data_IF_199348358227
#
_entry.id   IF_199348358227
#
_cell.length_a   1.000
_cell.length_b   1.000
_cell.length_c   1.000
_cell.angle_alpha   90.00
_cell.angle_beta   90.00
_cell.angle_gamma   90.00
#
_symmetry.space_group_name_H-M   'P 1'
#
loop_
_entity.id
_entity.type
_entity.pdbx_description
1 polymer ?
#
# COMPACT_ATOMS: atom_id res chain seq x y z
N UNK A 1 -12.34 8.36 19.82
CA UNK A 1 -12.05 7.80 21.44
C UNK A 1 -11.31 6.33 21.44
N UNK A 2 -11.60 5.91 20.49
CA UNK A 2 -10.95 4.05 20.53
C UNK A 2 -9.58 4.27 20.33
N UNK A 3 -8.90 5.08 19.05
CA UNK A 3 -7.61 5.15 19.00
C UNK A 3 -6.67 5.23 20.32
N UNK A 4 -7.16 6.51 21.23
CA UNK A 4 -6.41 7.19 22.28
C UNK A 4 -6.86 6.03 23.29
N UNK A 5 -7.72 5.70 23.99
CA UNK A 5 -7.72 4.41 24.93
C UNK A 5 -7.02 3.13 24.28
N UNK A 6 -6.49 2.49 23.04
CA UNK A 6 -5.82 1.77 22.28
C UNK A 6 -4.05 2.67 22.81
N UNK A 7 -3.82 3.88 22.38
CA UNK A 7 -2.82 3.87 23.01
C UNK A 7 -2.10 4.22 23.79
N UNK A 8 -3.71 4.58 24.95
CA UNK A 8 -2.83 4.93 26.16
C UNK A 8 -2.59 3.08 27.21
N UNK A 9 -3.36 2.42 26.53
CA UNK A 9 -3.35 0.70 26.90
C UNK A 9 -1.99 0.53 26.53
N UNK A 10 -1.53 1.11 25.18
CA UNK A 10 -0.19 0.05 24.49
C UNK A 10 1.19 1.06 25.42
N UNK A 11 1.08 2.59 25.60
CA UNK A 11 1.72 3.00 26.91
C UNK A 11 1.86 2.62 27.99
N UNK A 12 0.98 2.48 28.71
CA UNK A 12 0.79 1.87 29.91
C UNK A 12 1.57 0.12 30.00
N UNK A 13 1.52 -0.58 29.45
CA UNK A 13 2.43 -2.00 28.95
C UNK A 13 3.59 -2.02 28.85
N UNK A 14 4.45 -1.07 28.67
CA UNK A 14 5.79 -0.17 28.53
C UNK A 14 6.22 -0.64 30.07
N UNK A 15 5.68 0.11 30.63
CA UNK A 15 6.06 0.53 31.85
C UNK A 15 6.01 -0.48 32.95
N UNK A 16 5.44 -1.81 32.92
CA UNK A 16 5.78 -2.78 33.93
C UNK A 16 6.97 -3.67 32.92
N UNK A 17 7.35 -3.69 32.10
CA UNK A 17 8.22 -4.26 31.47
C UNK A 17 9.70 -3.73 31.20
N UNK A 18 9.88 -2.66 31.86
CA UNK A 18 10.79 -2.03 32.11
C UNK A 18 10.97 -1.95 33.84
N UNK A 19 10.09 -2.60 34.43
CA UNK A 19 10.63 -2.50 35.78
C UNK A 19 10.30 -4.02 36.02
N UNK A 20 10.37 -4.76 35.24
CA UNK A 20 10.53 -6.16 35.36
C UNK A 20 12.28 -6.64 35.33
N UNK A 21 13.24 -5.86 35.73
CA UNK A 21 14.24 -5.92 36.09
C UNK A 21 14.39 -6.28 37.34
N UNK A 22 13.82 -6.04 38.44
CA UNK A 22 13.42 -6.34 39.92
C UNK A 22 12.64 -7.47 40.58
N UNK A 23 12.24 -8.32 39.39
CA UNK A 23 11.25 -9.44 39.76
C UNK A 23 11.46 -10.64 39.59
N UNK A 24 11.52 -11.62 40.32
CA UNK A 24 11.66 -12.82 40.06
C UNK A 24 11.16 -13.88 39.51
N UNK A 25 11.56 -15.25 39.61
CA UNK A 25 10.69 -16.43 38.21
C UNK A 25 9.21 -16.84 38.53
N UNK A 26 8.52 -15.54 39.42
CA UNK A 26 7.25 -15.63 39.57
C UNK A 26 6.01 -15.03 38.31
N UNK A 27 6.70 -13.99 37.75
CA UNK A 27 5.57 -13.02 36.84
C UNK A 27 5.03 -12.81 35.53
N UNK A 28 4.93 -14.48 35.04
CA UNK A 28 4.34 -14.60 34.19
C UNK A 28 2.82 -14.51 33.79
N UNK A 29 1.88 -13.95 35.10
CA UNK A 29 0.70 -13.35 35.14
C UNK A 29 0.74 -11.68 34.12
N UNK A 30 1.77 -11.26 34.96
CA UNK A 30 1.69 -9.42 34.51
C UNK A 30 2.12 -9.77 33.24
N UNK A 31 3.06 -10.22 32.77
CA UNK A 31 3.36 -10.34 31.17
C UNK A 31 2.30 -11.20 30.14
N UNK A 32 1.77 -12.01 30.37
CA UNK A 32 0.22 -12.52 30.16
C UNK A 32 -0.69 -10.97 30.37
N UNK A 33 -0.54 -10.94 31.01
CA UNK A 33 -1.89 -9.26 30.87
C UNK A 33 -1.55 -7.96 30.04
N UNK A 34 0.18 -8.35 29.87
CA UNK A 34 0.32 -7.14 28.84
C UNK A 34 0.59 -7.29 27.57
N UNK A 35 0.24 -8.47 27.33
CA UNK A 35 0.15 -9.23 26.31
C UNK A 35 -1.49 -9.60 25.69
N UNK A 36 -2.08 -9.40 26.52
CA UNK A 36 -3.24 -9.36 26.13
C UNK A 36 -4.26 -7.79 25.67
N UNK A 37 -3.35 -7.10 27.11
CA UNK A 37 -3.61 -5.72 27.05
C UNK A 37 -3.61 -4.82 25.50
N UNK A 38 -2.08 -5.62 25.03
CA UNK A 38 -1.41 -4.96 23.91
C UNK A 38 -2.24 -5.67 22.48
N UNK A 39 -2.76 -6.88 22.82
CA UNK A 39 -3.36 -7.85 21.74
C UNK A 39 -4.85 -6.90 21.72
N UNK A 40 -5.28 -6.18 22.75
CA UNK A 40 -6.71 -5.82 22.66
C UNK A 40 -7.06 -4.67 21.94
N UNK A 41 -5.42 -3.89 22.52
CA UNK A 41 -5.33 -2.49 22.11
C UNK A 41 -5.37 -2.58 20.65
N UNK A 42 -4.00 -3.14 20.15
CA UNK A 42 -4.17 -3.48 18.65
C UNK A 42 -5.64 -4.03 17.69
N UNK A 43 -6.20 -4.85 18.03
CA UNK A 43 -7.40 -5.34 17.76
C UNK A 43 -8.50 -4.11 17.79
N UNK A 44 -8.64 -2.99 18.30
CA UNK A 44 -9.18 -2.29 18.43
C UNK A 44 -8.94 -0.83 17.28
N UNK A 45 -7.76 -0.52 17.55
CA UNK A 45 -7.10 0.14 16.60
C UNK A 45 -7.15 -0.65 15.23
N UNK A 46 -7.27 -1.48 15.03
CA UNK A 46 -7.66 -2.42 13.63
C UNK A 46 -9.35 -2.29 13.36
N UNK A 47 -9.84 -2.26 13.99
CA UNK A 47 -11.12 -2.40 14.07
C UNK A 47 -12.05 -0.71 14.14
N UNK A 48 -11.11 0.13 14.55
CA UNK A 48 -11.89 1.77 14.55
C UNK A 48 -11.13 2.31 13.37
N UNK A 49 -9.77 1.53 12.52
CA UNK A 49 -9.27 2.16 11.48
C UNK A 49 -10.55 1.69 10.45
N UNK A 50 -11.68 0.46 10.18
CA UNK A 50 -12.77 -0.01 9.66
C UNK A 50 -13.28 1.36 9.34
N UNK A 51 -13.61 2.00 10.51
CA UNK A 51 -15.13 2.52 10.28
C UNK A 51 -14.53 4.20 9.40
N UNK A 52 -12.95 4.33 9.64
CA UNK A 52 -12.82 5.62 9.27
C UNK A 52 -11.79 6.01 8.11
N UNK A 53 -12.61 5.15 7.20
CA UNK A 53 -11.95 5.15 5.72
C UNK A 53 -12.70 5.99 4.76
N UNK A 54 -12.07 7.46 4.52
CA UNK A 54 -13.33 8.36 4.02
C UNK A 54 -13.86 7.98 2.33
N UNK A 55 -15.12 8.17 2.42
CA UNK A 55 -15.62 8.28 1.14
C UNK A 55 -14.86 8.36 0.23
N UNK A 56 -15.09 7.76 -1.48
CA UNK A 56 -14.08 8.37 -2.40
C UNK A 56 -14.56 9.65 -3.10
N UNK A 57 -16.12 10.19 -3.23
CA UNK A 57 -16.88 11.17 -3.54
C UNK A 57 -16.34 12.08 -2.23
N UNK A 58 -16.49 12.35 -0.95
CA UNK A 58 -15.78 13.45 0.30
C UNK A 58 -14.76 13.33 -0.40
N UNK A 59 -13.29 12.57 -0.82
CA UNK A 59 -12.12 12.75 -0.90
C UNK A 59 -12.17 13.94 -2.42
N UNK A 60 -12.72 13.24 -3.39
CA UNK A 60 -12.82 13.97 -4.94
C UNK A 60 -13.98 15.84 -4.35
N UNK A 61 -14.76 15.62 -3.75
CA UNK A 61 -15.29 16.69 -3.10
C UNK A 61 -14.38 18.08 -2.32
N UNK A 62 -13.46 16.96 -1.40
CA UNK A 62 -12.23 18.01 -1.04
C UNK A 62 -11.32 18.66 -1.67
N UNK A 63 -10.87 17.39 -1.88
CA UNK A 63 -9.56 17.97 -3.48
C UNK A 63 -9.76 17.72 -4.81
N UNK A 64 -9.64 18.96 -5.36
CA UNK A 64 -10.40 19.31 -6.66
C UNK A 64 -9.02 19.11 -7.58
N UNK A 65 -7.44 18.24 -7.16
CA UNK A 65 -6.50 17.74 -8.02
C UNK A 65 -7.22 16.31 -8.90
N UNK A 66 -6.40 16.68 -9.80
CA UNK A 66 -6.72 14.89 -10.79
C UNK A 66 -5.98 14.06 -10.14
N UNK A 67 -6.67 13.08 -9.82
CA UNK A 67 -6.32 11.98 -8.49
C UNK A 67 -5.34 11.25 -9.18
N UNK A 68 -5.49 10.02 -8.51
CA UNK A 68 -4.25 8.74 -8.56
C UNK A 68 -4.91 7.82 -8.70
N UNK A 69 -5.01 7.36 -9.62
CA UNK A 69 -6.06 5.53 -9.15
C UNK A 69 -4.92 4.50 -8.84
N UNK A 70 -5.27 3.53 -8.04
CA UNK A 70 -5.12 2.31 -7.44
C UNK A 70 -5.41 1.09 -8.16
N UNK A 71 -5.24 0.43 -8.78
CA UNK A 71 -5.89 -1.10 -9.53
C UNK A 71 -5.21 -2.09 -8.71
N UNK A 72 -5.77 -3.29 -8.51
CA UNK A 72 -5.18 -4.20 -7.86
C UNK A 72 -5.67 -5.58 -7.83
N UNK A 73 -5.36 -7.12 -8.32
CA UNK A 73 -6.15 -7.91 -8.48
C UNK A 73 -7.00 -8.40 -6.65
N UNK A 74 -8.21 -8.47 -7.18
CA UNK A 74 -9.05 -9.31 -5.97
C UNK A 74 -8.93 -10.04 -4.97
N UNK A 75 -7.87 -11.27 -5.59
CA UNK A 75 -7.68 -12.66 -5.09
C UNK A 75 -6.27 -12.64 -4.56
N UNK A 76 -5.40 -11.58 -4.58
CA UNK A 76 -4.40 -10.98 -3.83
C UNK A 76 -4.35 -10.95 -2.28
N UNK A 77 -5.58 -10.74 -1.97
CA UNK A 77 -6.42 -10.02 -0.80
C UNK A 77 -6.24 -10.51 0.05
N UNK A 78 -6.23 -12.34 0.53
CA UNK A 78 -5.87 -13.37 1.51
C UNK A 78 -4.74 -12.91 2.26
N UNK A 79 -3.51 -12.15 1.84
CA UNK A 79 -2.14 -12.60 2.21
C UNK A 79 -1.74 -11.28 2.49
N UNK A 80 -2.48 -10.16 2.59
CA UNK A 80 -2.35 -8.85 2.62
C UNK A 80 -2.18 -8.52 4.60
N UNK A 81 -2.93 -9.28 4.89
CA UNK A 81 -2.57 -8.90 6.24
C UNK A 81 -2.74 -10.87 7.13
N UNK A 82 -1.26 -11.63 7.36
CA UNK A 82 -1.42 -12.69 7.66
C UNK A 82 -1.05 -11.97 9.42
N UNK A 83 -1.19 -12.70 10.34
CA UNK A 83 -0.57 -12.60 12.07
C UNK A 83 1.11 -12.43 12.04
N UNK A 84 1.55 -13.24 10.82
CA UNK A 84 2.88 -12.94 10.49
C UNK A 84 3.50 -11.66 10.02
N UNK A 85 2.79 -11.02 9.42
CA UNK A 85 2.79 -9.44 9.17
C UNK A 85 2.94 -8.31 10.02
N UNK A 86 1.51 -8.67 10.97
CA UNK A 86 1.93 -7.84 12.36
C UNK A 86 3.05 -7.93 13.34
N UNK A 87 3.44 -9.67 13.72
CA UNK A 87 4.33 -9.86 14.80
C UNK A 87 5.75 -9.55 13.73
N UNK A 88 5.94 -9.29 12.59
CA UNK A 88 7.27 -8.98 11.68
C UNK A 88 7.09 -7.16 12.10
N UNK A 89 5.96 -6.40 11.34
CA UNK A 89 5.61 -4.86 11.90
C UNK A 89 6.31 -4.79 13.63
N UNK A 90 5.65 -5.46 14.45
CA UNK A 90 6.23 -5.12 15.86
C UNK A 90 7.53 -5.57 16.55
N UNK A 91 7.96 -6.80 15.46
CA UNK A 91 9.38 -7.07 15.64
C UNK A 91 10.62 -6.03 15.19
N UNK A 92 10.13 -5.57 14.08
CA UNK A 92 11.08 -3.85 13.97
C UNK A 92 10.97 -2.83 14.50
N UNK A 93 10.14 -2.67 15.52
CA UNK A 93 9.39 -1.87 16.22
C UNK A 93 10.98 -2.10 17.41
N UNK A 94 11.21 -3.09 18.02
CA UNK A 94 12.12 -3.42 18.86
C UNK A 94 13.38 -4.00 18.50
N UNK A 95 13.87 -3.76 17.52
CA UNK A 95 15.47 -3.94 16.97
C UNK A 95 15.55 -2.89 16.21
N UNK A 96 16.41 -1.87 17.11
CA UNK A 96 17.32 -0.39 16.79
C UNK A 96 17.64 -0.52 15.69
N UNK A 97 18.07 -1.38 14.76
CA UNK A 97 19.02 -2.05 13.92
C UNK A 97 18.08 -1.27 12.16
N UNK A 98 17.16 -0.80 11.82
CA UNK A 98 16.44 -0.56 10.73
C UNK A 98 15.29 0.23 11.15
N UNK A 99 16.01 1.82 11.76
CA UNK A 99 15.07 2.82 11.66
C UNK A 99 15.34 3.53 10.05
N UNK A 100 16.31 2.53 9.06
CA UNK A 100 16.45 2.86 8.16
C UNK A 100 15.28 1.99 7.32
N UNK A 101 14.58 2.78 6.31
CA UNK A 101 13.63 2.36 5.38
C UNK A 101 13.57 1.13 5.15
N UNK A 102 13.14 0.13 5.50
CA UNK A 102 13.38 -1.46 5.08
C UNK A 102 12.26 -1.65 3.73
N UNK A 103 12.72 -1.51 2.90
CA UNK A 103 11.49 -2.43 1.40
C UNK A 103 11.22 -3.29 1.31
N UNK A 104 11.09 -3.93 2.39
CA UNK A 104 10.82 -5.60 2.30
C UNK A 104 9.27 -6.01 2.65
N UNK A 105 8.74 -6.71 2.00
CA UNK A 105 7.20 -7.16 1.97
C UNK A 105 6.36 -6.51 1.93
N UNK A 106 5.96 -5.92 0.90
CA UNK A 106 4.55 -5.60 0.23
C UNK A 106 3.22 -5.71 1.70
N UNK A 107 3.26 -4.74 2.38
CA UNK A 107 2.97 -4.90 3.80
C UNK A 107 1.69 -3.88 4.22
N UNK A 108 1.17 -3.33 4.97
CA UNK A 108 0.74 -2.20 5.84
C UNK A 108 1.42 -0.75 5.80
N UNK A 109 2.93 -1.17 6.31
CA UNK A 109 3.44 0.30 6.34
C UNK A 109 3.67 0.64 4.91
N UNK A 110 4.40 -0.01 3.86
CA UNK A 110 4.81 0.07 2.91
C UNK A 110 3.26 0.78 1.62
N UNK A 111 1.87 0.25 2.00
CA UNK A 111 1.47 1.17 1.19
C UNK A 111 0.91 2.37 2.25
N UNK A 112 1.07 2.67 3.61
CA UNK A 112 0.57 3.44 4.17
C UNK A 112 1.69 4.81 3.26
N UNK A 113 2.97 4.45 3.09
CA UNK A 113 3.92 5.07 2.90
C UNK A 113 3.73 5.11 1.23
N UNK A 114 2.93 4.20 0.35
CA UNK A 114 2.99 4.83 -0.58
C UNK A 114 1.41 5.85 -1.04
N UNK A 115 0.80 5.34 0.11
CA UNK A 115 -0.40 6.16 0.35
C UNK A 115 0.26 8.01 0.61
N UNK A 116 0.88 7.69 1.10
CA UNK A 116 1.24 9.25 2.00
C UNK A 116 1.84 9.96 0.88
N UNK A 117 2.96 9.63 -0.08
CA UNK A 117 3.29 9.85 -1.65
C UNK A 117 2.77 10.29 -2.55
N UNK A 118 1.66 9.71 -2.50
CA UNK A 118 0.59 9.76 -3.50
C UNK A 118 -0.53 10.91 -3.31
N UNK A 119 -0.73 11.13 -2.00
CA UNK A 119 -1.78 11.82 -1.36
C UNK A 119 -1.22 13.47 -1.59
N UNK A 120 0.29 13.78 -2.00
CA UNK A 120 0.80 14.84 -1.92
C UNK A 120 0.46 14.84 -3.24
N UNK A 121 0.65 14.39 -4.72
CA UNK A 121 0.43 14.46 -5.61
C UNK A 121 -0.89 14.66 -5.84
N UNK A 122 -1.84 13.88 -5.53
CA UNK A 122 -2.96 14.11 -5.73
C UNK A 122 -4.11 13.03 -5.06
N UNK A 123 -5.32 13.31 -5.11
CA UNK A 123 -6.50 12.51 -3.91
C UNK A 123 -6.81 11.06 -4.45
N UNK A 124 -5.67 10.05 -3.59
CA UNK A 124 -5.77 9.12 -3.63
C UNK A 124 -6.66 7.79 -3.90
N UNK A 125 -6.94 7.28 -4.67
CA UNK A 125 -8.09 6.36 -4.70
C UNK A 125 -7.95 4.84 -5.10
N UNK A 126 -8.67 4.23 -4.35
CA UNK A 126 -8.56 2.30 -4.83
C UNK A 126 -9.94 2.14 -5.14
N UNK A 127 -9.76 1.04 -6.40
CA UNK A 127 -11.52 0.25 -6.64
C UNK A 127 -11.50 -0.80 -5.53
N UNK A 128 -12.22 -1.26 -5.00
CA UNK A 128 -12.81 -2.48 -4.16
C UNK A 128 -13.94 -2.96 -4.54
N UNK A 129 -14.14 -4.36 -4.49
CA UNK A 129 -15.25 -5.28 -4.34
C UNK A 129 -16.27 -5.27 -2.76
N UNK A 130 -17.66 -4.96 -3.34
CA UNK A 130 -18.32 -4.82 -2.17
C UNK A 130 -18.30 -5.46 -1.38
N UNK A 131 -19.03 -5.59 -0.20
CA UNK A 131 -18.74 -6.90 0.72
C UNK A 131 -17.48 -7.15 1.71
N UNK A 132 -16.22 -6.47 0.86
CA UNK A 132 -14.92 -6.92 1.71
C UNK A 132 -14.54 -5.16 2.22
N UNK A 133 -15.08 -5.40 3.63
CA UNK A 133 -14.49 -4.02 3.98
C UNK A 133 -12.50 -4.87 4.82
N UNK A 134 -11.81 -4.00 4.12
CA UNK A 134 -10.92 -4.83 4.50
C UNK A 134 -9.53 -2.60 5.53
N UNK A 135 -8.94 -2.99 6.22
CA UNK A 135 -8.58 -1.94 7.06
C UNK A 135 -7.78 -0.94 5.92
N UNK A 136 -8.20 0.13 6.17
CA UNK A 136 -8.11 1.17 4.97
C UNK A 136 -6.04 1.73 5.33
N UNK A 137 -5.13 0.99 4.35
CA UNK A 137 -3.56 1.15 4.07
C UNK A 137 -3.15 2.21 2.70
N UNK A 138 -3.98 3.40 2.63
CA UNK A 138 -3.76 4.72 2.38
C UNK A 138 -4.32 5.33 1.04
N UNK A 139 -5.42 4.10 0.58
CA UNK A 139 -6.37 5.25 -0.38
C UNK A 139 -7.49 5.14 -0.03
N UNK A 140 -8.26 6.22 -0.44
CA UNK A 140 -10.03 6.12 -0.57
C UNK A 140 -10.33 5.24 -1.22
N UNK A 141 -11.21 4.31 -0.59
CA UNK A 141 -11.58 3.08 -1.42
C UNK A 141 -13.36 3.56 -1.96
N UNK A 142 -13.23 2.92 -3.63
CA UNK A 142 -14.32 2.92 -4.15
C UNK A 142 -15.50 1.58 -4.18
N UNK A 143 -16.56 1.31 -3.83
CA UNK A 143 -16.73 0.36 -3.50
C UNK A 143 -17.93 0.03 -5.15
N UNK A 144 -17.67 -0.59 -5.88
CA UNK A 144 -18.55 -0.48 -7.55
C UNK A 144 -19.43 -2.20 -7.41
N UNK A 145 -20.56 -2.09 -7.24
CA UNK A 145 -21.21 -3.43 -7.77
C UNK A 145 -20.78 -4.17 -9.27
N UNK A 146 -20.52 -5.11 -9.35
CA UNK A 146 -19.72 -6.63 -10.38
C UNK A 146 -20.58 -5.86 -11.79
N UNK A 147 -21.73 -5.42 -11.87
CA UNK A 147 -22.32 -4.56 -12.93
C UNK A 147 -22.13 -3.70 -13.54
N UNK A 148 -21.54 -2.54 -12.67
CA UNK A 148 -21.36 -1.28 -12.88
C UNK A 148 -19.58 -0.68 -12.78
N UNK A 149 -18.53 -1.79 -12.19
CA UNK A 149 -17.41 -1.50 -11.57
C UNK A 149 -16.51 -1.30 -12.97
N UNK A 150 -17.00 -1.74 -14.47
CA UNK A 150 -16.22 -1.60 -15.96
C UNK A 150 -16.60 -0.07 -16.19
N UNK A 151 -17.50 0.32 -16.02
CA UNK A 151 -18.01 1.59 -16.65
C UNK A 151 -16.95 2.74 -15.51
N UNK A 152 -17.04 2.35 -14.56
CA UNK A 152 -16.92 3.43 -13.11
C UNK A 152 -14.85 3.28 -12.89
N UNK A 153 -14.12 2.02 -13.44
CA UNK A 153 -12.56 1.98 -13.46
C UNK A 153 -12.38 2.80 -15.42
N UNK A 154 -13.47 3.22 -16.47
CA UNK A 154 -12.92 3.42 -17.44
C UNK A 154 -12.86 5.30 -17.33
N UNK A 155 -14.31 5.39 -16.38
CA UNK A 155 -14.16 6.96 -15.61
C UNK A 155 -13.19 7.60 -15.48
N UNK A 156 -13.11 6.31 -13.68
CA UNK A 156 -11.87 7.20 -12.69
C UNK A 156 -10.30 7.11 -13.88
N UNK A 157 -9.79 6.10 -15.08
CA UNK A 157 -8.71 5.99 -15.45
C UNK A 157 -8.67 7.02 -16.80
N UNK A 158 -9.83 7.73 -17.49
CA UNK A 158 -9.62 8.95 -17.62
C UNK A 158 -9.66 10.61 -17.20
N UNK A 159 -9.99 10.31 -15.71
CA UNK A 159 -9.87 11.41 -14.75
C UNK A 159 -8.55 11.75 -14.26
N UNK A 160 -7.79 10.28 -14.13
CA UNK A 160 -6.70 10.37 -13.61
C UNK A 160 -5.27 10.85 -14.15
N UNK A 161 -4.91 11.74 -12.89
CA UNK A 161 -3.40 11.99 -13.35
C UNK A 161 -2.32 10.82 -13.61
N UNK A 162 -2.05 9.94 -12.86
CA UNK A 162 -1.54 8.57 -12.59
C UNK A 162 -2.75 7.59 -12.20
N UNK A 163 -1.91 6.49 -13.03
CA UNK A 163 -2.40 5.07 -12.83
C UNK A 163 -1.17 4.16 -12.39
N UNK A 164 -1.81 3.34 -11.33
CA UNK A 164 -1.20 2.27 -10.27
C UNK A 164 -1.71 1.27 -10.27
N UNK A 165 -0.78 0.53 -11.08
CA UNK A 165 -1.27 -1.35 -10.97
C UNK A 165 -0.43 -2.03 -9.98
N UNK A 166 -1.18 -3.08 -8.82
CA UNK A 166 -0.49 -3.73 -8.66
C UNK A 166 -0.53 -5.42 -9.27
N UNK A 167 0.58 -5.55 -9.49
CA UNK A 167 0.95 -6.91 -10.74
C UNK A 167 0.07 -8.32 -9.81
N UNK A 168 -0.70 -8.64 -10.51
CA UNK A 168 -1.44 -10.04 -10.03
C UNK A 168 -1.98 -10.67 -11.78
N UNK A 169 -2.42 -11.81 -11.36
CA UNK A 169 -2.53 -12.67 -12.65
C UNK A 169 -3.95 -12.79 -13.01
N UNK A 170 -5.39 -12.25 -12.37
CA UNK A 170 -6.50 -12.35 -12.57
C UNK A 170 -7.12 -11.47 -13.75
N UNK A 171 -7.94 -12.86 -14.46
CA UNK A 171 -8.86 -12.14 -15.58
C UNK A 171 -9.42 -10.53 -15.54
N UNK A 172 -9.71 -9.93 -14.60
CA UNK A 172 -9.93 -8.47 -14.41
C UNK A 172 -8.97 -7.77 -14.40
N UNK A 173 -7.53 -8.38 -13.54
CA UNK A 173 -6.45 -7.71 -13.78
C UNK A 173 -6.24 -6.97 -15.10
N UNK A 174 -5.94 -8.33 -16.18
CA UNK A 174 -5.45 -8.52 -17.32
C UNK A 174 -6.36 -7.05 -18.02
N UNK A 175 -7.70 -7.28 -18.04
CA UNK A 175 -8.81 -6.59 -18.75
C UNK A 175 -8.32 -4.82 -18.20
N UNK A 176 -8.51 -4.81 -16.73
CA UNK A 176 -7.40 -3.38 -16.59
C UNK A 176 -6.22 -2.43 -17.34
N UNK A 177 -5.45 -3.79 -17.61
CA UNK A 177 -4.12 -3.68 -17.87
C UNK A 177 -4.43 -3.06 -19.65
N UNK A 178 -5.47 -3.92 -20.40
CA UNK A 178 -5.80 -3.76 -21.36
C UNK A 178 -6.40 -2.24 -21.26
N UNK A 179 -7.36 -2.33 -20.80
CA UNK A 179 -7.88 -0.66 -20.68
C UNK A 179 -7.66 0.64 -20.12
N UNK A 180 -6.74 0.14 -19.48
CA UNK A 180 -5.42 1.55 -19.13
C UNK A 180 -4.64 2.17 -20.43
N UNK A 181 -4.14 0.51 -21.36
CA UNK A 181 -3.55 0.82 -22.13
C UNK A 181 -4.04 1.61 -23.54
N UNK A 182 -5.71 1.11 -23.45
CA UNK A 182 -6.27 1.95 -24.43
C UNK A 182 -7.12 3.17 -24.15
N UNK A 183 -6.62 3.79 -22.86
CA UNK A 183 -7.77 4.98 -22.49
C UNK A 183 -6.30 5.77 -22.44
N UNK A 184 -5.55 5.40 -21.80
CA UNK A 184 -4.19 6.86 -21.65
C UNK A 184 -3.44 6.98 -23.18
N UNK A 185 -3.15 8.55 -23.32
CA UNK A 185 -2.50 8.75 -24.15
C UNK A 185 -0.76 8.28 -23.82
N UNK A 186 -0.63 8.74 -22.61
CA UNK A 186 1.00 9.15 -22.34
C UNK A 186 1.07 7.59 -21.74
N UNK A 187 2.22 6.65 -21.81
CA UNK A 187 2.04 5.55 -21.09
C UNK A 187 2.96 5.77 -19.43
N UNK A 188 3.97 6.47 -19.43
CA UNK A 188 4.36 6.85 -18.33
C UNK A 188 3.52 7.28 -17.45
N UNK A 189 2.48 7.59 -17.79
CA UNK A 189 1.44 7.78 -16.51
C UNK A 189 0.96 6.18 -15.51
N UNK A 190 1.19 4.92 -16.38
CA UNK A 190 0.62 4.25 -15.87
C UNK A 190 2.29 3.56 -14.82
N UNK A 191 2.12 3.16 -13.60
CA UNK A 191 3.07 2.56 -12.94
C UNK A 191 2.92 1.39 -12.36
N UNK A 192 3.50 0.30 -12.69
CA UNK A 192 3.01 -1.47 -12.42
C UNK A 192 3.95 -1.72 -11.16
N UNK A 193 3.43 -2.24 -10.21
CA UNK A 193 4.08 -2.45 -9.12
C UNK A 193 3.97 -4.42 -9.09
N UNK A 194 5.64 -4.80 -9.32
CA UNK A 194 6.15 -6.04 -9.68
C UNK A 194 5.68 -7.19 -8.63
N UNK A 195 5.71 -8.10 -8.46
CA UNK A 195 5.35 -9.27 -7.70
C UNK A 195 6.72 -9.32 -7.30
N UNK A 196 6.99 -9.40 -6.16
CA UNK A 196 8.46 -9.87 -5.25
C UNK A 196 9.03 -11.11 -5.56
N UNK A 197 7.96 -12.31 -5.57
CA UNK A 197 8.62 -13.56 -5.75
C UNK A 197 8.62 -13.61 -7.42
N UNK A 198 9.74 -14.54 -7.55
CA UNK A 198 9.97 -15.26 -8.90
C UNK A 198 8.67 -15.78 -9.76
N UNK A 199 7.84 -16.37 -8.60
CA UNK A 199 7.08 -17.48 -9.58
C UNK A 199 5.63 -16.48 -9.90
N UNK A 200 5.14 -15.22 -9.08
CA UNK A 200 4.26 -14.20 -9.33
C UNK A 200 4.97 -13.75 -10.59
N UNK A 201 6.31 -12.87 -10.42
CA UNK A 201 6.65 -12.12 -11.76
C UNK A 201 6.33 -13.26 -12.67
N UNK A 202 6.99 -14.72 -12.83
CA UNK A 202 6.83 -15.09 -14.35
C UNK A 202 5.28 -15.25 -15.00
N UNK A 203 4.67 -15.72 -13.33
CA UNK A 203 2.88 -15.36 -14.04
C UNK A 203 2.39 -14.04 -14.66
N UNK A 204 3.07 -13.15 -14.18
CA UNK A 204 2.64 -11.90 -14.23
C UNK A 204 2.95 -11.55 -15.95
N UNK A 205 4.01 -12.08 -16.01
CA UNK A 205 4.64 -11.88 -17.55
C UNK A 205 3.79 -12.71 -18.59
N UNK A 206 3.47 -14.24 -18.28
CA UNK A 206 2.24 -14.49 -18.97
C UNK A 206 1.51 -13.40 -19.39
N UNK A 207 0.65 -13.27 -18.19
CA UNK A 207 -0.48 -12.62 -17.98
C UNK A 207 -0.58 -11.24 -19.15
N UNK A 208 0.39 -10.52 -19.01
CA UNK A 208 0.43 -9.18 -20.12
C UNK A 208 1.34 -9.53 -21.21
N UNK A 209 1.58 -10.71 -21.92
CA UNK A 209 2.27 -11.14 -23.04
C UNK A 209 1.16 -11.24 -23.92
N UNK A 210 -0.36 -11.35 -23.41
CA UNK A 210 -1.54 -11.39 -24.06
C UNK A 210 -2.15 -10.06 -24.76
N UNK A 211 -1.78 -8.80 -23.52
CA UNK A 211 -1.57 -7.47 -23.57
C UNK A 211 -0.74 -7.25 -24.97
N UNK A 212 -0.31 -7.72 -25.34
CA UNK A 212 1.18 -7.01 -25.86
C UNK A 212 2.18 -6.69 -25.39
N UNK A 213 2.20 -6.83 -23.86
CA UNK A 213 3.70 -6.26 -23.23
C UNK A 213 4.70 -7.36 -22.78
N UNK A 214 5.73 -7.10 -23.55
CA UNK A 214 6.91 -8.25 -23.45
C UNK A 214 7.81 -7.48 -21.89
N UNK A 215 7.68 -8.30 -21.23
CA UNK A 215 8.73 -8.24 -20.40
C UNK A 215 9.54 -9.60 -20.23
N UNK A 216 10.96 -8.93 -19.48
CA UNK A 216 12.45 -9.86 -19.96
C UNK A 216 11.77 -11.34 -18.78
N UNK A 217 12.50 -12.21 -19.17
CA UNK A 217 12.63 -13.78 -18.63
C UNK A 217 13.05 -13.72 -17.15
N UNK A 218 14.47 -12.93 -16.84
CA UNK A 218 15.09 -12.82 -16.07
C UNK A 218 13.98 -11.71 -14.75
N UNK A 219 13.31 -12.16 -13.85
CA UNK A 219 13.08 -10.86 -12.86
C UNK A 219 13.85 -9.54 -13.08
N UNK A 220 13.79 -8.71 -12.75
CA UNK A 220 14.44 -7.61 -13.07
C UNK A 220 14.70 -7.32 -11.63
N UNK A 221 15.78 -6.52 -10.79
CA UNK A 221 16.00 -6.37 -9.51
C UNK A 221 15.62 -4.87 -9.08
N UNK A 222 14.09 -4.95 -9.34
CA UNK A 222 12.72 -3.32 -9.27
C UNK A 222 11.68 -3.67 -8.90
N UNK A 223 11.32 -3.25 -7.86
CA UNK A 223 9.69 -3.39 -7.32
C UNK A 223 8.63 -2.64 -8.56
N UNK A 224 9.24 -1.50 -8.94
CA UNK A 224 8.42 -0.84 -9.97
C UNK A 224 8.99 -0.48 -11.58
N UNK A 225 7.85 -0.63 -12.07
CA UNK A 225 8.52 -0.24 -13.58
C UNK A 225 6.98 0.72 -14.17
N UNK A 226 7.18 1.79 -15.08
CA UNK A 226 6.53 2.36 -15.96
C UNK A 226 6.79 2.06 -17.40
N UNK A 227 6.43 2.99 -18.34
CA UNK A 227 6.54 2.52 -19.45
C UNK A 227 7.08 3.52 -20.49
N UNK A 228 7.55 3.35 -21.24
CA UNK A 228 8.13 5.27 -22.58
C UNK A 228 6.77 5.15 -23.28
N UNK A 229 7.04 5.87 -24.54
CA UNK A 229 5.98 6.38 -25.52
C UNK A 229 5.59 4.94 -26.24
N UNK A 230 6.35 4.34 -26.33
CA UNK A 230 6.47 2.86 -27.22
C UNK A 230 5.97 1.77 -26.22
N UNK A 231 5.63 2.21 -25.64
CA UNK A 231 5.17 1.03 -24.32
C UNK A 231 6.01 0.17 -23.96
N UNK A 232 7.24 0.36 -23.80
CA UNK A 232 8.84 -0.39 -23.54
C UNK A 232 8.59 -0.66 -22.04
N UNK A 233 8.78 -1.27 -21.29
CA UNK A 233 9.02 -1.51 -19.87
C UNK A 233 10.00 -1.29 -19.54
N UNK A 234 9.92 0.47 -18.60
CA UNK A 234 11.62 0.40 -17.95
C UNK A 234 10.84 0.36 -16.05
N UNK A 235 12.06 -0.26 -15.60
CA UNK A 235 12.16 -0.91 -14.50
C UNK A 235 12.96 0.34 -13.36
N UNK A 236 12.44 0.56 -12.85
CA UNK A 236 12.82 1.96 -11.67
C UNK A 236 13.84 1.55 -10.66
N UNK A 237 15.09 1.99 -10.53
CA UNK A 237 16.08 1.64 -9.75
C UNK A 237 15.20 1.43 -7.88
N UNK A 238 15.55 0.50 -7.44
CA UNK A 238 15.01 0.21 -6.14
C UNK A 238 16.41 0.84 -4.87
N UNK A 239 15.86 1.68 -4.19
CA UNK A 239 16.57 2.81 -3.71
C UNK A 239 16.14 2.34 -2.26
N UNK A 240 16.82 2.83 -1.32
CA UNK A 240 16.88 2.95 0.47
C UNK A 240 15.47 3.23 0.69
N UNK A 241 14.79 4.39 -0.28
CA UNK A 241 13.41 4.86 0.08
C UNK A 241 12.72 5.42 -1.27
N UNK A 242 11.11 5.24 -0.53
CA UNK A 242 10.33 5.10 -1.65
C UNK A 242 9.87 6.44 -3.09
N UNK A 243 10.06 7.31 -1.92
CA UNK A 243 10.41 8.78 -2.93
C UNK A 243 11.25 9.34 -3.79
N UNK A 244 12.45 8.66 -3.26
CA UNK A 244 13.56 8.50 -4.49
C UNK A 244 13.52 7.28 -5.40
N UNK A 245 13.12 6.30 -5.54
CA UNK A 245 12.67 5.11 -6.01
C UNK A 245 11.80 5.65 -6.79
N UNK A 246 10.77 6.29 -6.90
CA UNK A 246 9.22 7.39 -7.46
C UNK A 246 9.74 8.32 -7.90
N UNK A 247 11.37 9.06 -8.08
CA UNK A 247 11.42 10.14 -8.39
C UNK A 247 11.62 10.31 -9.78
N UNK A 248 12.05 9.18 -10.79
CA UNK A 248 12.06 9.06 -11.99
C UNK A 248 10.81 9.13 -12.95
N UNK A 249 9.46 8.57 -12.26
CA UNK A 249 8.54 8.39 -12.49
C UNK A 249 7.86 9.58 -12.90
N UNK A 250 7.82 10.05 -11.03
CA UNK A 250 7.46 11.85 -11.10
C UNK A 250 8.16 12.96 -11.99
N UNK A 251 8.81 12.98 -12.10
CA UNK A 251 9.94 13.48 -13.32
C UNK A 251 8.97 13.62 -14.76
N UNK A 252 9.07 12.16 -15.03
CA UNK A 252 8.40 11.92 -16.76
C UNK A 252 6.79 12.15 -16.59
N UNK A 253 6.34 12.59 -15.36
CA UNK A 253 4.91 12.87 -15.34
C UNK A 253 4.76 14.33 -15.10
N UNK A 254 5.85 15.37 -15.04
CA UNK A 254 6.07 16.56 -14.84
C UNK A 254 5.28 16.83 -13.62
N UNK A 255 5.54 15.75 -12.50
CA UNK A 255 5.43 15.76 -11.09
C UNK A 255 6.83 16.46 -10.54
N UNK A 256 6.79 17.39 -9.44
CA UNK A 256 8.15 17.61 -8.41
C UNK A 256 7.62 16.45 -7.75
N UNK A 257 9.10 15.75 -7.56
CA UNK A 257 9.00 14.49 -6.23
C UNK A 257 8.48 15.05 -5.36
N UNK A 258 7.43 14.21 -4.49
CA UNK A 258 7.08 14.77 -3.04
C UNK A 258 8.14 14.51 -1.99
N UNK A 259 8.63 15.51 -0.97
CA UNK A 259 9.41 15.35 -0.15
C UNK A 259 8.87 14.91 0.88
N UNK A 260 9.46 13.86 1.59
CA UNK A 260 9.21 13.13 3.16
C UNK A 260 9.99 12.89 3.82
N UNK A 261 10.18 13.40 4.76
CA UNK A 261 10.98 14.50 6.23
C UNK A 261 10.50 13.05 7.09
N UNK A 262 11.51 12.88 7.90
CA UNK A 262 12.21 11.76 9.02
C UNK A 262 10.89 12.21 9.98
N UNK A 263 10.03 13.50 9.95
CA UNK A 263 8.83 13.92 10.77
C UNK A 263 7.96 13.27 10.29
N UNK A 264 7.23 13.26 9.25
CA UNK A 264 7.04 12.76 8.36
C UNK A 264 6.58 11.24 8.41
N UNK A 265 7.49 10.21 8.12
CA UNK A 265 7.79 9.19 8.55
C UNK A 265 7.11 8.52 9.91
N UNK A 266 7.98 9.41 10.90
CA UNK A 266 7.48 9.10 12.18
C UNK A 266 5.98 9.35 12.14
N UNK A 267 5.04 10.25 11.58
CA UNK A 267 3.96 10.98 12.59
C UNK A 267 2.98 9.58 11.43
N UNK A 268 3.23 9.27 10.42
CA UNK A 268 3.07 7.82 9.08
C UNK A 268 2.68 6.49 9.95
N UNK A 269 3.53 6.55 10.88
CA UNK A 269 3.58 5.34 12.06
C UNK A 269 2.70 5.10 13.03
N UNK A 270 2.20 6.21 13.40
CA UNK A 270 1.47 6.69 14.25
C UNK A 270 -0.78 7.20 13.73
N UNK A 271 -0.77 7.16 12.22
CA UNK A 271 -1.46 7.48 11.62
C UNK A 271 -2.33 6.23 11.48
#
# INVERSE_FOLDING_TARGET
MSTIVGFVLFATSIVPAMIAQEYGEGDYLLILLCLGMFAGGAMLVIHGKRHLTPRVEEVLAKDQRAPILYLRSFNDQAGDFTLGGFFSAVGAMFTRRNMGLSTSSWGPTFQSQLGYVMERVGPYIAVGRPGVRLPGTGAARLYVSDQAWQERVVQLIRSARLVIIRAGTSAGLNWEIETVKRIIDKPHQLLVILPLSKKGYLAFRQSVAEAGIELPQRPPNAMFMTFDEEWKPRFLETTGKLEHTLSPFFLMNNIEPPEVSAWDAFRLFFR
#
